data_IF_237614792222
#
_entry.id   IF_237614792222
#
_cell.length_a   1.000
_cell.length_b   1.000
_cell.length_c   1.000
_cell.angle_alpha   90.00
_cell.angle_beta   90.00
_cell.angle_gamma   90.00
#
_symmetry.space_group_name_H-M   'P 1'
#
loop_
_entity.id
_entity.type
_entity.pdbx_description
1 polymer ?
#
# COMPACT_ATOMS: atom_id res chain seq x y z
N UNK A 1 -3.26 -11.02 -3.85
CA UNK A 1 -3.63 -9.65 -5.38
C UNK A 1 -2.27 -8.78 -5.15
N UNK A 2 -2.53 -8.09 -6.47
CA UNK A 2 -1.91 -7.02 -6.67
C UNK A 2 -2.67 -5.56 -6.29
N UNK A 3 -1.05 -4.59 -6.20
CA UNK A 3 -1.22 -3.37 -5.01
C UNK A 3 -1.81 -2.26 -6.74
N UNK A 4 -1.95 -1.16 -6.54
CA UNK A 4 -2.23 -0.25 -7.86
C UNK A 4 -0.86 -0.37 -8.28
N UNK A 5 -0.65 -0.16 -9.82
CA UNK A 5 -2.09 0.31 -10.44
C UNK A 5 -2.64 -0.90 -11.11
N UNK A 6 -3.04 -2.01 -10.89
CA UNK A 6 -3.55 -3.53 -10.87
C UNK A 6 -4.96 -3.48 -10.66
N UNK A 7 -5.61 -4.23 -11.66
CA UNK A 7 -7.42 -3.97 -10.99
C UNK A 7 -7.71 -4.44 -9.64
N UNK A 8 -7.16 -5.43 -9.06
CA UNK A 8 -7.18 -5.57 -8.05
C UNK A 8 -6.96 -4.63 -6.40
N UNK A 9 -6.31 -3.68 -7.26
CA UNK A 9 -5.90 -2.62 -6.43
C UNK A 9 -5.52 -2.59 -4.48
N UNK A 10 -4.94 -3.78 -4.38
CA UNK A 10 -5.32 -4.32 -2.53
C UNK A 10 -4.49 -3.42 -1.87
N UNK A 11 -4.47 -3.12 -0.74
CA UNK A 11 -3.90 -2.55 0.29
C UNK A 11 -2.71 -3.37 1.01
N UNK A 12 -1.93 -2.39 1.27
CA UNK A 12 -1.01 -3.65 2.17
C UNK A 12 -0.93 -2.57 3.70
N UNK A 13 -1.36 -4.12 4.52
CA UNK A 13 -1.78 -3.25 5.84
C UNK A 13 -0.68 -3.01 6.70
N UNK A 14 0.80 -3.25 6.23
CA UNK A 14 1.85 -3.50 6.75
C UNK A 14 2.31 -2.04 6.46
N UNK A 15 1.98 -1.40 5.88
CA UNK A 15 2.26 0.08 5.71
C UNK A 15 1.23 1.01 6.29
N UNK A 16 0.59 0.69 6.97
CA UNK A 16 -0.56 1.89 7.36
C UNK A 16 -0.07 2.51 8.13
N UNK A 17 -0.34 4.14 8.39
CA UNK A 17 -0.05 5.27 9.29
C UNK A 17 -0.17 5.50 10.76
N UNK A 18 -1.46 4.21 10.90
CA UNK A 18 -1.21 3.86 12.50
C UNK A 18 -0.87 3.11 12.97
N UNK A 19 -0.30 3.16 14.38
CA UNK A 19 0.04 2.24 15.32
C UNK A 19 -0.46 0.67 15.02
N UNK A 20 -0.47 -0.45 14.53
CA UNK A 20 -0.98 -1.24 14.87
C UNK A 20 -1.14 -1.79 16.12
N UNK A 21 -2.31 -1.65 16.55
CA UNK A 21 -2.84 -2.55 18.38
C UNK A 21 -2.18 -4.52 18.28
N UNK A 22 -2.48 -4.52 17.01
CA UNK A 22 -2.72 -6.19 17.04
C UNK A 22 -1.21 -6.42 15.36
N UNK A 23 -0.31 -7.71 15.98
CA UNK A 23 0.68 -7.76 14.97
C UNK A 23 -0.09 -9.11 14.13
N UNK A 24 -1.58 -9.03 13.79
CA UNK A 24 -1.78 -9.93 12.82
C UNK A 24 -2.43 -10.06 11.64
N UNK A 25 -2.85 -11.00 10.99
CA UNK A 25 -2.79 -10.09 9.27
C UNK A 25 -4.15 -10.08 9.51
N UNK A 26 -4.21 -8.56 9.56
CA UNK A 26 -5.95 -7.79 9.49
C UNK A 26 -6.82 -8.19 8.24
N UNK A 27 -7.91 -8.73 8.62
CA UNK A 27 -9.03 -8.75 7.76
C UNK A 27 -9.38 -7.31 7.42
N UNK A 28 -10.16 -7.10 6.32
CA UNK A 28 -10.62 -5.63 5.96
C UNK A 28 -11.86 -4.96 6.83
N UNK A 29 -12.64 -5.48 7.08
CA UNK A 29 -13.37 -5.26 8.75
C UNK A 29 -12.27 -4.81 9.94
N UNK A 30 -11.08 -5.56 10.33
CA UNK A 30 -9.66 -5.21 11.44
C UNK A 30 -9.47 -3.97 10.90
N UNK A 31 -8.84 -3.97 9.48
CA UNK A 31 -8.78 -2.54 9.15
C UNK A 31 -9.31 -1.78 9.18
N UNK A 32 -10.74 -1.56 8.88
CA UNK A 32 -11.55 -0.30 8.71
C UNK A 32 -11.85 0.29 10.63
N UNK A 33 -12.15 -1.00 11.74
CA UNK A 33 -12.10 -0.52 13.15
C UNK A 33 -10.94 -0.04 13.21
N UNK A 34 -9.42 -0.89 13.50
CA UNK A 34 -8.62 0.29 13.58
C UNK A 34 -8.37 1.57 13.14
N UNK A 35 -8.68 1.90 12.11
CA UNK A 35 -8.34 3.02 11.74
C UNK A 35 -9.15 4.07 12.17
N UNK A 36 -10.38 3.81 12.02
CA UNK A 36 -11.62 4.38 13.52
C UNK A 36 -11.53 5.20 14.42
N UNK A 37 -10.84 3.72 15.35
CA UNK A 37 -9.59 3.95 16.41
C UNK A 37 -8.94 4.97 16.44
N UNK A 38 -8.09 4.74 15.80
CA UNK A 38 -6.49 5.98 15.62
C UNK A 38 -7.63 7.05 15.48
N UNK A 39 -8.51 7.63 14.50
CA UNK A 39 -8.57 8.82 14.61
C UNK A 39 -9.43 9.16 16.00
N UNK A 40 -10.66 8.37 16.07
CA UNK A 40 -11.63 8.32 17.69
C UNK A 40 -10.28 8.80 18.92
N UNK A 41 -9.31 7.95 19.21
CA UNK A 41 -7.98 7.82 19.96
C UNK A 41 -7.59 9.44 19.79
N UNK A 42 -7.36 9.86 18.46
CA UNK A 42 -6.58 11.31 18.07
C UNK A 42 -7.27 12.54 18.97
N UNK A 43 -8.69 12.23 18.29
CA UNK A 43 -9.82 13.08 18.38
C UNK A 43 -10.46 13.42 19.76
N UNK A 44 -10.98 12.29 20.05
CA UNK A 44 -11.88 12.36 21.34
C UNK A 44 -11.22 11.80 22.44
N UNK A 45 -10.01 11.38 22.73
CA UNK A 45 -9.50 10.36 23.86
C UNK A 45 -10.07 9.00 24.38
N UNK A 46 -11.00 8.87 23.41
CA UNK A 46 -12.43 8.02 23.61
C UNK A 46 -12.27 7.12 22.51
N UNK A 47 -12.96 5.77 22.74
CA UNK A 47 -13.41 4.37 21.39
C UNK A 47 -14.65 4.25 21.67
N UNK A 48 -15.98 3.88 20.69
CA UNK A 48 -16.70 3.32 20.78
C UNK A 48 -16.72 2.01 21.64
N UNK A 49 -17.82 1.47 22.45
CA UNK A 49 -17.95 0.38 23.02
C UNK A 49 -18.17 -1.20 21.98
N UNK A 50 -18.79 -0.27 20.66
CA UNK A 50 -18.42 -1.58 20.00
C UNK A 50 -17.24 -1.89 18.90
N UNK A 51 -16.28 -0.81 19.30
CA UNK A 51 -14.81 -0.68 18.74
C UNK A 51 -13.79 -1.55 19.57
N UNK A 52 -14.33 -1.78 21.11
CA UNK A 52 -13.62 -2.05 21.69
C UNK A 52 -12.96 -3.30 22.27
N UNK A 53 -14.21 -4.03 21.68
CA UNK A 53 -14.36 -5.34 21.72
C UNK A 53 -13.98 -6.27 20.90
N UNK A 54 -12.86 -5.34 20.01
CA UNK A 54 -12.13 -6.31 19.14
C UNK A 54 -10.69 -6.22 19.48
N UNK A 55 -10.23 -5.33 20.87
CA UNK A 55 -8.81 -5.22 21.60
C UNK A 55 -9.26 -6.02 23.04
N UNK A 56 -7.49 -6.34 23.00
CA UNK A 56 -7.57 -7.24 24.50
C UNK A 56 -7.20 -6.23 25.71
N UNK A 57 -7.23 -4.97 25.14
CA UNK A 57 -6.86 -4.07 26.40
C UNK A 57 -7.38 -2.49 25.84
N UNK A 58 -8.86 -2.03 26.86
CA UNK A 58 -8.92 -0.60 26.46
C UNK A 58 -7.73 0.85 26.34
N UNK A 59 -7.96 1.28 25.47
CA UNK A 59 -6.71 2.30 25.36
C UNK A 59 -7.26 3.83 26.21
N UNK A 60 -8.39 3.66 26.65
CA UNK A 60 -8.51 4.35 27.77
C UNK A 60 -8.87 4.30 29.12
N UNK A 61 -8.90 4.57 30.54
CA UNK A 61 -8.86 4.68 31.68
C UNK A 61 -10.61 4.48 31.77
N UNK A 62 -11.11 3.20 31.98
CA UNK A 62 -12.34 2.71 32.52
C UNK A 62 -13.59 3.88 33.48
N UNK A 63 -12.98 4.54 34.22
CA UNK A 63 -13.19 6.02 34.82
C UNK A 63 -13.76 6.60 34.25
N UNK A 64 -14.12 6.92 32.34
CA UNK A 64 -14.08 7.94 31.38
C UNK A 64 -15.25 7.97 31.04
N UNK A 65 -16.29 6.97 31.65
CA UNK A 65 -17.85 7.08 31.19
C UNK A 65 -18.37 9.00 30.91
N UNK A 66 -17.36 10.03 30.19
CA UNK A 66 -18.09 11.37 29.94
C UNK A 66 -19.08 11.14 28.50
N UNK A 67 -20.50 12.01 28.61
CA UNK A 67 -20.94 11.66 27.80
C UNK A 67 -21.02 12.56 26.39
N UNK A 68 -20.04 13.26 26.83
CA UNK A 68 -19.29 14.46 25.55
C UNK A 68 -18.36 13.59 24.67
N UNK A 69 -17.78 12.97 25.33
CA UNK A 69 -16.64 11.86 24.93
C UNK A 69 -16.96 10.65 23.77
N UNK A 70 -18.18 10.14 24.45
CA UNK A 70 -19.09 9.15 23.60
C UNK A 70 -19.70 9.94 22.22
N UNK A 71 -20.20 11.10 22.48
CA UNK A 71 -21.09 11.47 21.44
C UNK A 71 -19.45 12.40 19.99
N UNK A 72 -18.32 12.62 20.64
CA UNK A 72 -17.58 12.92 19.82
C UNK A 72 -17.13 11.41 19.39
N UNK A 73 -16.72 10.42 19.68
CA UNK A 73 -16.09 9.24 19.42
C UNK A 73 -17.20 8.80 18.11
N UNK A 74 -18.85 8.99 18.57
CA UNK A 74 -20.12 8.43 17.50
C UNK A 74 -19.66 9.64 16.29
N UNK A 75 -19.59 10.72 16.59
CA UNK A 75 -19.96 12.07 15.42
C UNK A 75 -18.55 11.84 14.23
N UNK A 76 -17.26 11.06 15.03
CA UNK A 76 -16.18 10.85 14.10
C UNK A 76 -16.07 9.56 13.53
N UNK A 77 -16.65 8.84 14.17
CA UNK A 77 -17.12 7.55 13.24
C UNK A 77 -18.03 7.45 12.04
N UNK A 78 -18.98 8.34 12.19
CA UNK A 78 -19.65 8.72 11.37
C UNK A 78 -18.59 9.48 10.02
N UNK A 79 -18.48 10.32 10.40
CA UNK A 79 -17.18 11.43 9.36
C UNK A 79 -16.53 10.98 8.77
N UNK A 80 -15.52 9.90 9.29
CA UNK A 80 -14.64 8.89 8.97
C UNK A 80 -14.93 7.75 8.21
N UNK A 81 -16.37 7.47 8.58
CA UNK A 81 -16.66 6.32 7.73
C UNK A 81 -15.95 5.77 6.45
N UNK A 82 -16.08 6.75 5.44
CA UNK A 82 -15.57 6.63 4.13
C UNK A 82 -14.27 6.53 3.71
N UNK A 83 -13.65 7.12 4.38
CA UNK A 83 -12.33 7.43 4.82
C UNK A 83 -11.38 6.62 5.02
N UNK A 84 -11.78 5.36 5.81
CA UNK A 84 -11.50 4.59 6.42
C UNK A 84 -11.46 3.38 5.43
N UNK A 85 -13.27 3.16 4.70
CA UNK A 85 -13.15 2.29 3.85
C UNK A 85 -12.52 2.69 2.37
N UNK A 86 -12.07 3.89 1.90
CA UNK A 86 -10.93 4.21 0.73
C UNK A 86 -9.86 3.70 1.09
N UNK A 87 -8.94 3.78 2.17
CA UNK A 87 -8.21 3.40 2.12
C UNK A 87 -7.82 1.69 2.97
N UNK A 88 -8.83 1.22 3.56
CA UNK A 88 -9.06 -0.21 3.82
C UNK A 88 -9.51 -0.91 2.74
N UNK A 89 -8.64 -0.76 1.64
CA UNK A 89 -9.34 -2.09 0.39
C UNK A 89 -9.30 -3.36 1.20
N UNK A 90 -9.38 -4.50 -0.21
CA UNK A 90 -9.11 -5.77 0.31
C UNK A 90 -7.83 -5.96 0.43
N UNK A 91 -7.59 -6.96 1.63
CA UNK A 91 -5.60 -7.05 1.67
C UNK A 91 -4.83 -8.15 0.45
N UNK A 92 -3.81 -7.01 0.39
CA UNK A 92 -3.25 -8.14 -0.65
C UNK A 92 -2.33 -9.64 -0.60
N UNK A 93 -2.71 -9.69 1.05
CA UNK A 93 -2.24 -11.21 1.53
C UNK A 93 -3.46 -11.45 2.49
N UNK A 94 -4.21 -12.53 2.23
CA UNK A 94 -5.75 -13.06 2.70
C UNK A 94 -5.86 -14.76 2.82
N UNK A 95 -5.66 -15.09 3.79
CA UNK A 95 -5.75 -16.68 4.25
C UNK A 95 -7.64 -16.51 4.86
N UNK A 96 -7.96 -17.89 3.89
CA UNK A 96 -9.18 -17.95 4.18
C UNK A 96 -9.52 -19.76 5.10
N UNK A 97 -10.30 -19.89 5.84
CA UNK A 97 -10.73 -21.25 6.12
C UNK A 97 -11.63 -21.49 6.02
N UNK A 98 -11.84 -22.47 5.09
CA UNK A 98 -13.55 -22.91 5.23
C UNK A 98 -13.62 -24.13 6.16
N UNK A 99 -14.81 -23.55 6.75
CA UNK A 99 -15.13 -24.77 8.01
C UNK A 99 -16.45 -25.20 7.77
N UNK A 100 -16.54 -26.56 7.81
CA UNK A 100 -17.68 -27.37 7.98
C UNK A 100 -17.99 -27.81 9.32
N UNK A 101 -18.98 -27.66 9.90
CA UNK A 101 -19.62 -28.02 11.11
C UNK A 101 -20.56 -29.20 11.56
N UNK A 102 -20.21 -29.77 11.85
CA UNK A 102 -21.27 -31.11 12.03
C UNK A 102 -21.32 -31.17 13.75
N UNK A 103 -22.21 -31.34 14.57
CA UNK A 103 -22.84 -31.35 15.51
C UNK A 103 -23.07 -32.37 16.12
N UNK A 104 -23.25 -33.64 17.02
CA UNK A 104 -23.45 -34.68 17.17
C UNK A 104 -23.65 -34.38 18.81
N UNK A 105 -25.29 -35.35 19.88
CA UNK A 105 -24.75 -35.04 21.33
C UNK A 105 -23.83 -36.23 21.78
N UNK A 106 -22.99 -35.43 22.46
CA UNK A 106 -22.02 -35.76 23.28
C UNK A 106 -21.81 -35.25 24.96
N UNK A 107 -21.93 -36.28 25.71
CA UNK A 107 -21.15 -37.50 25.71
C UNK A 107 -22.25 -38.83 25.31
N UNK A 108 -22.27 -40.04 24.43
CA UNK A 108 -22.84 -41.10 24.71
C UNK A 108 -23.47 -41.30 25.99
N UNK A 109 -24.37 -41.53 26.55
CA UNK A 109 -24.84 -42.28 27.53
C UNK A 109 -24.45 -43.46 28.58
N UNK A 110 -24.30 -44.09 27.29
CA UNK A 110 -23.88 -45.62 27.49
C UNK A 110 -21.82 -45.50 28.09
N UNK A 111 -21.28 -44.57 27.42
CA UNK A 111 -19.94 -44.40 27.40
C UNK A 111 -19.20 -42.96 28.21
N UNK A 112 -20.72 -42.54 28.97
CA UNK A 112 -19.97 -41.37 29.94
C UNK A 112 -18.79 -41.69 31.43
N UNK A 113 -18.90 -43.05 31.72
CA UNK A 113 -18.14 -43.35 32.47
C UNK A 113 -16.44 -43.55 31.95
N UNK A 114 -16.45 -44.05 30.35
CA UNK A 114 -15.45 -44.01 29.56
C UNK A 114 -14.65 -42.33 29.02
N UNK A 115 -15.29 -41.54 28.96
CA UNK A 115 -15.04 -40.36 28.63
C UNK A 115 -14.17 -39.65 29.47
N UNK A 116 -12.70 -39.76 29.50
CA UNK A 116 -11.61 -39.04 30.67
C UNK A 116 -11.89 -37.54 30.57
N UNK A 117 -12.00 -37.00 29.56
CA UNK A 117 -12.69 -35.39 29.14
C UNK A 117 -13.53 -34.81 29.99
N UNK A 118 -14.49 -35.48 30.41
CA UNK A 118 -15.66 -35.11 31.61
C UNK A 118 -14.63 -34.96 32.97
N UNK A 119 -13.70 -35.27 33.19
CA UNK A 119 -12.92 -35.14 34.52
C UNK A 119 -13.96 -34.90 35.67
N UNK A 120 -14.26 -34.01 36.25
CA UNK A 120 -14.74 -33.71 37.42
C UNK A 120 -16.32 -33.67 37.09
N UNK A 121 -16.93 -33.56 35.82
CA UNK A 121 -18.60 -33.48 35.77
C UNK A 121 -18.82 -35.13 35.66
N UNK A 122 -17.92 -35.77 35.22
CA UNK A 122 -18.03 -37.35 35.17
C UNK A 122 -19.31 -37.47 36.71
N UNK A 123 -19.11 -37.25 37.85
CA UNK A 123 -20.07 -37.32 39.00
C UNK A 123 -21.08 -36.58 38.98
N UNK A 124 -21.65 -35.66 38.01
CA UNK A 124 -23.46 -34.60 37.67
C UNK A 124 -24.00 -36.03 36.89
N UNK A 125 -25.61 -35.63 37.38
CA UNK A 125 -26.41 -36.39 36.42
C UNK A 125 -26.34 -35.79 35.15
N UNK A 126 -26.55 -37.06 33.91
CA UNK A 126 -26.80 -36.65 32.84
C UNK A 126 -27.48 -35.32 31.78
N UNK A 127 -28.49 -35.03 32.41
CA UNK A 127 -29.31 -33.71 31.84
C UNK A 127 -27.95 -32.44 32.31
N UNK A 128 -27.39 -32.56 33.47
CA UNK A 128 -26.17 -31.08 33.74
C UNK A 128 -25.05 -31.36 32.83
N UNK A 129 -24.59 -32.36 32.69
CA UNK A 129 -23.62 -32.59 31.72
C UNK A 129 -23.98 -32.41 30.62
N UNK A 130 -24.82 -32.71 29.37
CA UNK A 130 -25.40 -32.41 28.22
C UNK A 130 -25.74 -30.66 28.06
N UNK A 131 -26.81 -29.98 29.26
CA UNK A 131 -26.91 -28.90 29.15
C UNK A 131 -26.01 -28.03 29.19
N UNK A 132 -24.66 -27.82 30.07
CA UNK A 132 -23.85 -27.20 30.55
C UNK A 132 -22.20 -27.36 29.80
N UNK A 133 -22.27 -28.62 28.93
CA UNK A 133 -20.70 -28.71 28.28
C UNK A 133 -20.62 -28.87 27.08
N UNK A 134 -20.05 -28.28 26.30
CA UNK A 134 -20.02 -28.55 24.90
C UNK A 134 -18.47 -28.88 24.56
N UNK A 135 -18.16 -29.74 23.87
CA UNK A 135 -17.11 -30.82 23.36
C UNK A 135 -16.72 -29.93 21.98
N UNK A 136 -15.86 -29.43 21.69
CA UNK A 136 -15.56 -29.12 20.15
C UNK A 136 -14.15 -29.43 19.77
N UNK A 137 -14.33 -30.17 18.85
CA UNK A 137 -13.12 -30.74 18.39
C UNK A 137 -13.22 -30.02 16.70
N UNK A 138 -11.48 -29.75 16.68
CA UNK A 138 -11.36 -28.44 15.68
C UNK A 138 -9.97 -29.57 14.30
N UNK A 139 -10.07 -29.67 13.75
CA UNK A 139 -8.96 -30.25 12.89
C UNK A 139 -9.19 -29.96 11.47
N UNK A 140 -8.09 -29.98 10.50
CA UNK A 140 -8.11 -29.91 9.01
C UNK A 140 -8.59 -31.45 8.38
N UNK A 141 -9.44 -31.37 7.44
CA UNK A 141 -10.22 -32.28 7.12
C UNK A 141 -9.19 -32.96 5.87
N UNK A 142 -8.52 -31.97 5.22
CA UNK A 142 -7.51 -32.33 4.35
C UNK A 142 -5.95 -31.72 4.49
N UNK A 143 -5.30 -32.19 4.10
CA UNK A 143 -3.60 -31.46 4.76
C UNK A 143 -3.16 -30.61 2.94
N UNK A 144 -4.20 -30.11 2.58
CA UNK A 144 -4.05 -29.60 0.94
C UNK A 144 -3.81 -28.12 1.50
N UNK A 145 -3.51 -27.31 1.16
CA UNK A 145 -2.97 -26.08 0.87
C UNK A 145 -3.64 -25.15 -0.69
N UNK A 146 -4.45 -24.16 -0.58
CA UNK A 146 -5.04 -23.89 -1.92
C UNK A 146 -4.34 -22.28 -2.17
N UNK A 147 -3.28 -22.39 -2.86
CA UNK A 147 -2.61 -21.13 -2.44
C UNK A 147 -2.97 -20.07 -4.30
N UNK A 148 -3.74 -19.16 -3.92
CA UNK A 148 -4.28 -18.09 -5.39
C UNK A 148 -2.76 -17.10 -5.33
N UNK A 149 -1.92 -16.76 -6.24
CA UNK A 149 -1.36 -15.90 -6.26
C UNK A 149 -1.42 -15.30 -7.87
N UNK A 150 -2.04 -14.20 -7.68
CA UNK A 150 -2.19 -13.01 -9.01
C UNK A 150 -0.77 -12.50 -9.16
N UNK A 151 -0.19 -12.96 -10.78
CA UNK A 151 1.19 -12.34 -11.39
C UNK A 151 0.69 -11.28 -12.61
N UNK A 152 1.47 -10.35 -12.51
CA UNK A 152 1.16 -9.24 -14.05
C UNK A 152 1.16 -10.20 -15.17
N UNK A 153 0.28 -9.47 -15.89
CA UNK A 153 -0.26 -10.65 -17.37
C UNK A 153 1.04 -10.24 -18.11
N UNK A 154 2.04 -9.26 -18.03
CA UNK A 154 3.08 -9.01 -18.80
C UNK A 154 3.97 -8.03 -18.01
N UNK A 155 4.99 -9.43 -17.94
CA UNK A 155 6.58 -8.38 -17.19
C UNK A 155 6.94 -7.20 -18.22
N UNK A 156 7.52 -6.34 -17.83
CA UNK A 156 8.32 -5.78 -18.58
C UNK A 156 9.62 -6.31 -19.53
N UNK A 157 10.38 -7.23 -19.40
CA UNK A 157 10.92 -8.00 -20.17
C UNK A 157 9.72 -8.45 -21.38
N UNK A 158 8.93 -9.02 -20.93
CA UNK A 158 8.10 -9.64 -21.80
C UNK A 158 7.74 -8.43 -23.25
N UNK A 159 7.34 -7.42 -22.28
CA UNK A 159 6.79 -6.20 -22.89
C UNK A 159 7.98 -5.98 -24.06
N UNK A 160 9.31 -5.49 -23.60
CA UNK A 160 9.97 -5.32 -24.62
C UNK A 160 10.50 -6.28 -25.44
N UNK A 161 10.50 -7.49 -25.39
CA UNK A 161 10.54 -8.53 -25.91
C UNK A 161 9.25 -8.07 -27.18
N UNK A 162 8.13 -8.46 -26.80
CA UNK A 162 6.88 -8.31 -28.11
C UNK A 162 7.43 -6.83 -28.61
N UNK A 163 7.70 -5.38 -28.55
CA UNK A 163 8.30 -4.67 -29.17
C UNK A 163 9.10 -5.03 -30.19
N UNK A 164 10.09 -5.40 -29.64
CA UNK A 164 11.62 -5.91 -30.63
C UNK A 164 11.13 -6.82 -31.58
N UNK A 165 9.80 -7.78 -30.95
CA UNK A 165 9.41 -8.76 -32.21
C UNK A 165 8.55 -8.28 -33.55
N UNK A 166 7.79 -7.42 -32.86
CA UNK A 166 7.04 -6.12 -33.75
C UNK A 166 7.79 -5.26 -34.72
N UNK A 167 8.75 -4.61 -34.12
CA UNK A 167 9.64 -3.85 -34.31
C UNK A 167 10.49 -4.67 -35.72
N UNK A 168 11.15 -5.49 -35.43
CA UNK A 168 12.26 -6.21 -36.02
C UNK A 168 10.92 -7.12 -37.58
N UNK A 169 9.71 -7.26 -37.30
CA UNK A 169 9.17 -7.83 -38.63
C UNK A 169 8.69 -6.81 -39.21
N UNK A 170 7.94 -5.75 -38.86
CA UNK A 170 7.39 -4.62 -39.66
C UNK A 170 8.56 -3.87 -40.45
N UNK A 171 9.34 -3.93 -39.70
CA UNK A 171 10.21 -2.92 -40.22
C UNK A 171 12.01 -3.30 -40.78
N UNK A 172 12.09 -4.30 -40.66
CA UNK A 172 12.82 -5.46 -40.80
C UNK A 172 14.02 -4.42 -40.24
N UNK A 173 14.17 -3.87 -39.28
CA UNK A 173 14.96 -3.04 -38.64
C UNK A 173 15.66 -4.28 -37.40
N UNK A 174 17.12 -4.28 -37.23
CA UNK A 174 17.77 -5.07 -36.82
C UNK A 174 17.79 -4.21 -35.34
N UNK A 175 18.37 -4.51 -34.17
CA UNK A 175 19.08 -3.80 -32.77
C UNK A 175 20.33 -2.85 -33.61
N UNK A 176 20.89 -3.77 -34.40
CA UNK A 176 22.26 -2.81 -34.97
C UNK A 176 21.98 -1.73 -35.55
N UNK A 177 21.19 -1.44 -36.48
CA UNK A 177 20.26 -0.52 -37.42
C UNK A 177 19.73 0.13 -36.09
N UNK A 178 19.17 0.11 -35.39
CA UNK A 178 18.53 1.20 -34.18
C UNK A 178 19.75 2.22 -33.19
N UNK A 179 21.03 1.35 -33.42
CA UNK A 179 22.53 1.84 -32.68
C UNK A 179 22.57 2.80 -33.85
N UNK A 180 22.82 2.40 -35.34
CA UNK A 180 23.90 3.11 -36.01
C UNK A 180 22.90 4.22 -36.33
N UNK A 181 21.31 4.40 -36.06
CA UNK A 181 20.28 5.60 -36.50
C UNK A 181 21.01 6.66 -34.76
N UNK A 182 20.97 5.70 -33.44
CA UNK A 182 21.17 6.88 -32.38
C UNK A 182 22.45 7.12 -31.99
N UNK A 183 23.62 6.71 -33.30
CA UNK A 183 24.78 7.41 -33.01
C UNK A 183 24.57 8.53 -34.34
N UNK A 184 23.96 8.55 -35.18
CA UNK A 184 24.10 9.43 -36.34
C UNK A 184 23.18 10.53 -35.37
N UNK A 185 22.06 9.96 -34.69
CA UNK A 185 21.33 11.15 -34.18
C UNK A 185 22.29 12.30 -33.05
N UNK A 186 23.17 11.44 -32.53
CA UNK A 186 23.63 11.96 -31.31
C UNK A 186 24.93 12.82 -32.18
N UNK A 187 25.45 12.13 -33.10
CA UNK A 187 26.55 13.16 -33.87
C UNK A 187 25.80 14.38 -34.63
N UNK A 188 24.93 14.34 -35.30
CA UNK A 188 23.88 15.52 -35.66
C UNK A 188 23.80 16.26 -34.52
N UNK A 189 23.41 16.10 -33.42
CA UNK A 189 22.76 17.02 -32.40
C UNK A 189 24.21 17.24 -31.64
N UNK A 190 25.37 16.65 -31.33
CA UNK A 190 26.71 17.37 -30.68
C UNK A 190 26.80 18.17 -32.10
N UNK A 191 26.92 18.50 -33.35
CA UNK A 191 26.93 19.13 -34.33
C UNK A 191 26.33 20.48 -34.25
N UNK A 192 25.17 20.19 -34.06
CA UNK A 192 24.13 21.41 -33.65
C UNK A 192 24.30 22.31 -32.67
N UNK A 193 24.91 21.34 -31.36
CA UNK A 193 24.92 22.25 -30.40
C UNK A 193 26.50 23.13 -30.43
N UNK A 194 27.16 22.55 -31.09
CA UNK A 194 28.68 23.07 -31.09
C UNK A 194 28.26 24.04 -32.51
N UNK A 195 27.73 24.24 -33.17
CA UNK A 195 27.29 25.08 -34.45
C UNK A 195 26.60 26.60 -33.66
N UNK A 196 25.22 26.24 -32.50
CA UNK A 196 25.31 27.30 -31.82
C UNK A 196 25.87 27.90 -30.60
N UNK A 197 26.74 26.78 -30.15
CA UNK A 197 28.21 27.75 -29.48
C UNK A 197 29.17 28.54 -29.96
N UNK A 198 29.40 28.05 -30.86
CA UNK A 198 30.47 29.39 -31.63
C UNK A 198 30.01 30.10 -32.24
N UNK A 199 28.15 30.02 -32.86
CA UNK A 199 27.81 31.58 -33.39
C UNK A 199 27.26 32.05 -31.86
N UNK A 200 27.30 32.14 -30.91
CA UNK A 200 27.30 32.79 -29.48
C UNK A 200 28.72 33.49 -29.33
N UNK A 201 29.51 32.61 -29.11
CA UNK A 201 31.14 33.23 -28.77
C UNK A 201 31.21 34.30 -29.95
N UNK A 202 30.98 33.94 -31.08
CA UNK A 202 31.27 35.17 -32.56
C UNK A 202 30.78 36.45 -32.25
N UNK A 203 28.69 36.20 -31.23
CA UNK A 203 28.13 37.06 -31.42
C UNK A 203 29.01 37.98 -30.14
N UNK A 204 29.11 37.32 -29.01
CA UNK A 204 30.04 38.27 -27.81
C UNK A 204 31.21 38.64 -28.31
N UNK A 205 31.96 38.50 -29.13
CA UNK A 205 33.44 38.80 -29.44
C UNK A 205 33.03 39.96 -30.62
N UNK A 206 32.13 39.87 -31.37
CA UNK A 206 31.93 41.34 -31.90
C UNK A 206 31.43 42.54 -31.12
N UNK A 207 30.22 42.17 -30.21
CA UNK A 207 29.99 42.92 -28.85
C UNK A 207 31.17 43.46 -28.18
N UNK A 208 32.07 42.50 -27.92
CA UNK A 208 33.20 42.90 -26.94
C UNK A 208 34.12 43.80 -28.06
N UNK A 209 34.39 43.26 -29.06
CA UNK A 209 35.14 44.82 -30.18
C UNK A 209 34.50 45.68 -29.97
N UNK A 210 33.02 45.76 -30.63
CA UNK A 210 32.54 47.23 -30.75
C UNK A 210 32.36 48.03 -29.36
N UNK A 211 32.65 47.16 -28.43
CA UNK A 211 32.09 48.21 -26.97
C UNK A 211 33.87 48.70 -27.17
N UNK A 212 34.83 47.50 -27.05
CA UNK A 212 36.40 47.94 -27.11
C UNK A 212 36.66 49.57 -27.86
N UNK A 213 36.19 49.93 -29.28
CA UNK A 213 35.92 50.84 -30.37
C UNK A 213 35.56 51.86 -29.88
N UNK A 214 33.96 51.53 -29.76
CA UNK A 214 33.39 52.65 -28.79
C UNK A 214 34.18 53.36 -27.65
N UNK A 215 35.08 52.65 -26.89
CA UNK A 215 35.24 53.40 -25.60
C UNK A 215 37.01 53.80 -25.69
N UNK A 216 37.64 53.47 -27.17
CA UNK A 216 38.69 54.55 -28.00
C UNK A 216 38.49 55.43 -28.48
N UNK A 217 37.62 55.80 -28.94
CA UNK A 217 36.83 56.72 -29.38
C UNK A 217 36.44 58.05 -28.03
N UNK A 218 36.10 57.65 -27.25
CA UNK A 218 35.93 58.22 -25.69
C UNK A 218 36.96 59.17 -25.17
N UNK A 219 37.80 58.29 -25.11
CA UNK A 219 39.27 58.42 -24.50
C UNK A 219 40.17 59.30 -25.65
N UNK A 220 39.68 59.76 -26.88
CA UNK A 220 40.10 60.59 -27.34
C UNK A 220 39.84 62.06 -27.67
N UNK A 221 38.11 61.67 -27.52
CA UNK A 221 37.49 63.10 -27.13
C UNK A 221 38.03 63.79 -25.72
N UNK A 222 37.98 62.89 -24.82
CA UNK A 222 38.73 63.89 -23.72
C UNK A 222 39.99 64.25 -23.45
N UNK A 223 40.83 63.81 -24.26
CA UNK A 223 42.59 63.94 -24.10
C UNK A 223 42.45 65.35 -25.41
N UNK A 224 41.44 65.51 -25.70
CA UNK A 224 41.08 67.15 -27.05
C UNK A 224 40.82 68.36 -26.12
N UNK A 225 40.06 68.25 -24.80
CA UNK A 225 39.62 69.32 -24.18
C UNK A 225 40.43 70.12 -23.73
N UNK A 226 41.69 69.68 -23.32
CA UNK A 226 42.94 70.70 -22.42
C UNK A 226 43.84 70.99 -22.97
N UNK A 227 42.95 72.57 -23.56
CA UNK A 227 44.07 73.97 -24.12
C UNK A 227 42.98 74.86 -23.84
#
# INVERSE_FOLDING_TARGET
MLPAPYSSNCTNYERLPWDRLHDKTLSTRMCTAECSQSLQLKQCNYVTVELSLFFDALPWKQESFDPEKIECAERVSNETKEYCRSLCRVPCKQSNYETTMDSSTWPRRAKVSEEEELGKWKRRPFYEITNNLAHVRAYFTTMEDTTLKHSPKYQPLEMFSHIGGYVGIWLGISLLALCEFIEGAIRVFSFILLQRKKSKEQMENKKASSNAEQKKKRVVINAGTKH
#
